data_IF_459633424486
#
_entry.id   IF_459633424486
#
_cell.length_a   1.000
_cell.length_b   1.000
_cell.length_c   1.000
_cell.angle_alpha   90.00
_cell.angle_beta   90.00
_cell.angle_gamma   90.00
#
_symmetry.space_group_name_H-M   'P 1'
#
loop_
_entity.id
_entity.type
_entity.pdbx_description
1 polymer ?
#
# COMPACT_ATOMS: atom_id res chain seq x y z
N UNK A 1 -12.64 -0.21 19.89
CA UNK A 1 -12.03 0.61 18.72
C UNK A 1 -10.34 0.81 19.07
N UNK A 2 -9.80 0.58 18.87
CA UNK A 2 -8.30 1.07 19.12
C UNK A 2 -7.44 1.65 18.36
N UNK A 3 -7.40 3.27 18.98
CA UNK A 3 -6.60 4.17 18.45
C UNK A 3 -5.50 4.71 19.25
N UNK A 4 -4.15 5.09 18.71
CA UNK A 4 -3.33 5.25 19.18
C UNK A 4 -2.75 7.01 19.51
N UNK A 5 -3.22 7.75 20.54
CA UNK A 5 -2.41 9.03 20.47
C UNK A 5 -1.26 9.58 20.49
N UNK A 6 -0.04 8.97 20.10
CA UNK A 6 1.18 8.93 20.20
C UNK A 6 1.95 9.21 18.52
N UNK A 7 3.17 9.36 18.77
CA UNK A 7 3.43 10.37 17.56
C UNK A 7 4.02 8.71 16.85
N UNK A 8 3.11 8.78 15.21
CA UNK A 8 3.18 7.55 15.10
C UNK A 8 1.89 7.31 14.85
N UNK A 9 1.19 7.52 15.21
CA UNK A 9 -0.36 6.83 15.64
C UNK A 9 -0.15 5.62 15.23
N UNK A 10 -1.36 5.02 14.44
CA UNK A 10 -1.67 3.93 14.91
C UNK A 10 -0.63 2.77 14.36
N UNK A 11 0.45 3.59 13.24
CA UNK A 11 1.56 3.15 12.98
C UNK A 11 2.41 2.28 13.85
N UNK A 12 2.52 2.63 15.12
CA UNK A 12 3.29 2.02 16.21
C UNK A 12 2.66 0.77 16.80
N UNK A 13 1.72 0.36 16.82
CA UNK A 13 0.85 -1.11 17.35
C UNK A 13 0.40 -1.43 15.90
N UNK A 14 0.05 -1.25 14.70
CA UNK A 14 0.00 -2.47 14.09
C UNK A 14 0.39 -3.28 13.58
N UNK A 15 0.15 -4.47 13.04
CA UNK A 15 0.55 -5.50 12.55
C UNK A 15 1.84 -5.69 11.50
N UNK A 16 2.25 -4.71 11.31
CA UNK A 16 3.20 -4.02 10.17
C UNK A 16 2.66 -4.97 8.59
N UNK A 17 1.99 -5.52 8.69
CA UNK A 17 1.45 -6.07 7.28
C UNK A 17 0.89 -5.04 6.45
N UNK A 18 1.74 -5.06 5.75
CA UNK A 18 1.74 -3.98 4.21
C UNK A 18 1.16 -5.19 2.84
N UNK A 19 -0.01 -5.63 2.83
CA UNK A 19 -0.31 -6.13 1.71
C UNK A 19 -1.10 -5.34 0.44
N UNK A 20 -1.63 -4.29 0.72
CA UNK A 20 -2.67 -3.88 -0.11
C UNK A 20 -2.35 -3.46 -1.72
N UNK A 21 -0.82 -3.06 -1.70
CA UNK A 21 -0.38 -2.46 -3.32
C UNK A 21 -0.49 -3.51 -4.01
N UNK A 22 -0.86 -4.87 -3.14
CA UNK A 22 -0.61 -6.60 -4.51
C UNK A 22 -2.76 -6.47 -4.58
N UNK A 23 -3.58 -5.77 -4.51
CA UNK A 23 -4.68 -5.68 -4.70
C UNK A 23 -5.22 -5.32 -5.58
N UNK A 24 -5.15 -5.41 -6.52
CA UNK A 24 -5.17 -4.71 -8.20
C UNK A 24 -7.08 -4.79 -7.97
N UNK A 25 -7.67 -5.68 -7.92
CA UNK A 25 -9.23 -5.61 -7.52
C UNK A 25 -9.56 -4.69 -6.60
N UNK A 26 -9.09 -4.08 -6.03
CA UNK A 26 -9.60 -3.67 -4.97
C UNK A 26 -9.52 -1.77 -5.69
N UNK A 27 -8.07 -1.91 -6.39
CA UNK A 27 -8.13 -0.06 -7.02
C UNK A 27 -8.49 -0.07 -8.20
N UNK A 28 -8.97 -1.13 -8.91
CA UNK A 28 -9.55 -1.07 -9.99
C UNK A 28 -11.60 -0.46 -9.62
N UNK A 29 -11.61 -1.27 -8.82
CA UNK A 29 -13.39 -0.88 -7.77
C UNK A 29 -12.98 0.23 -7.48
N UNK A 30 -12.66 0.65 -6.40
CA UNK A 30 -11.94 2.47 -6.20
C UNK A 30 -11.97 2.93 -7.32
N UNK A 31 -11.33 3.22 -8.79
CA UNK A 31 -11.36 3.77 -9.99
C UNK A 31 -12.69 4.06 -10.53
N UNK A 32 -13.38 2.91 -10.58
CA UNK A 32 -14.86 3.11 -10.59
C UNK A 32 -15.77 3.37 -9.93
N UNK A 33 -15.55 3.30 -8.90
CA UNK A 33 -16.66 3.93 -7.74
C UNK A 33 -16.43 5.28 -7.51
N UNK A 34 -15.40 5.80 -7.89
CA UNK A 34 -15.14 7.31 -7.74
C UNK A 34 -15.32 7.82 -9.29
N UNK A 35 -15.04 7.21 -10.19
CA UNK A 35 -15.13 7.53 -11.80
C UNK A 35 -13.56 8.45 -12.09
N UNK A 36 -12.38 7.44 -11.13
CA UNK A 36 -11.18 8.54 -11.06
C UNK A 36 -9.80 7.82 -11.36
N UNK A 37 -9.68 7.62 -12.72
CA UNK A 37 -8.91 6.63 -13.05
C UNK A 37 -7.29 6.65 -12.04
N UNK A 38 -7.08 8.10 -11.77
CA UNK A 38 -6.16 8.35 -11.01
C UNK A 38 -5.83 7.07 -9.56
N UNK A 39 -6.95 6.21 -9.30
CA UNK A 39 -6.79 5.46 -8.55
C UNK A 39 -6.40 3.99 -9.44
N UNK A 40 -6.74 3.77 -10.46
CA UNK A 40 -6.53 2.50 -10.90
C UNK A 40 -5.07 1.68 -10.97
N UNK A 41 -4.93 0.66 -10.36
CA UNK A 41 -4.01 -0.27 -9.94
C UNK A 41 -2.37 0.50 -10.29
N UNK A 42 -2.43 0.67 -11.83
CA UNK A 42 -1.33 0.55 -12.33
C UNK A 42 -0.66 2.56 -12.03
N UNK A 43 -1.48 3.19 -11.57
CA UNK A 43 -0.84 4.37 -11.21
C UNK A 43 -0.79 4.37 -9.26
N UNK A 44 -1.59 3.82 -8.55
CA UNK A 44 -1.13 3.55 -7.38
C UNK A 44 0.03 2.59 -7.15
N UNK A 45 0.31 1.66 -7.90
CA UNK A 45 1.69 1.08 -7.99
C UNK A 45 3.12 1.79 -7.93
N UNK A 46 2.79 3.13 -8.48
CA UNK A 46 4.13 3.98 -8.66
C UNK A 46 4.58 4.36 -7.55
N UNK A 47 3.49 4.63 -6.28
CA UNK A 47 3.74 5.30 -5.29
C UNK A 47 4.39 4.67 -4.18
N UNK A 48 3.67 3.23 -4.24
CA UNK A 48 4.25 1.97 -3.47
C UNK A 48 5.80 1.55 -3.84
N UNK A 49 6.22 1.89 -4.94
CA UNK A 49 7.81 1.56 -5.34
C UNK A 49 8.62 2.61 -4.96
N UNK A 50 8.33 4.08 -4.78
CA UNK A 50 8.32 5.04 -4.41
C UNK A 50 8.71 4.74 -2.49
N UNK A 51 7.73 3.90 -1.89
CA UNK A 51 7.56 3.99 -0.35
C UNK A 51 7.96 3.30 0.18
N UNK A 52 8.17 1.82 -0.53
CA UNK A 52 8.67 0.84 0.13
C UNK A 52 10.06 0.23 -0.21
N UNK A 53 10.83 -0.28 0.59
CA UNK A 53 12.07 -0.65 0.68
C UNK A 53 12.11 -2.71 0.71
N UNK A 54 11.99 -3.22 -0.38
CA UNK A 54 11.41 -4.54 -0.08
C UNK A 54 12.50 -5.11 0.16
N UNK A 55 13.24 -5.70 1.04
CA UNK A 55 13.89 -5.83 2.02
C UNK A 55 13.93 -7.78 1.86
N UNK A 56 12.74 -7.90 1.63
CA UNK A 56 11.92 -9.33 1.69
C UNK A 56 12.53 -10.19 0.54
N UNK A 57 12.59 -9.30 -0.14
CA UNK A 57 13.36 -9.94 -2.03
C UNK A 57 14.60 -9.90 -2.37
N UNK A 58 15.31 -11.65 -2.00
CA UNK A 58 16.68 -11.83 -2.37
C UNK A 58 16.74 -11.21 -3.49
N UNK A 59 18.18 -10.13 -3.53
CA UNK A 59 18.60 -9.84 -4.85
C UNK A 59 18.51 -10.62 -6.10
N UNK A 60 18.40 -10.51 -7.06
CA UNK A 60 18.69 -11.62 -8.19
C UNK A 60 20.18 -11.53 -8.41
N UNK A 61 20.45 -13.02 -7.91
CA UNK A 61 21.79 -13.50 -8.17
C UNK A 61 23.05 -12.97 -9.43
N UNK A 62 24.00 -12.28 -9.19
CA UNK A 62 24.53 -11.81 -10.46
C UNK A 62 24.90 -12.70 -11.06
#
# INVERSE_FOLDING_TARGET
>A
YPRVAAIGGCTIHNAMLNNIGGLRQTFDNLAQMFNDRSWARDNMQSFYELLERNLYLTPPNP
#
